data_IF_599155256168
#
_entry.id   IF_599155256168
#
_cell.length_a   1.000
_cell.length_b   1.000
_cell.length_c   1.000
_cell.angle_alpha   90.00
_cell.angle_beta   90.00
_cell.angle_gamma   90.00
#
_symmetry.space_group_name_H-M   'P 1'
#
loop_
_entity.id
_entity.type
_entity.pdbx_description
1 polymer ?
#
# COMPACT_ATOMS: atom_id res chain seq x y z
N UNK A 1 -4.20 -16.83 10.42
CA UNK A 1 -4.58 -17.99 9.75
C UNK A 1 -6.25 -18.04 8.88
N UNK A 2 -5.66 -18.39 7.75
CA UNK A 2 -6.53 -18.69 6.06
C UNK A 2 -6.82 -19.91 6.32
N UNK A 3 -8.35 -20.53 5.99
CA UNK A 3 -8.90 -21.55 6.19
C UNK A 3 -8.48 -22.46 4.44
N UNK A 4 -7.88 -23.76 4.33
CA UNK A 4 -7.36 -24.45 2.79
C UNK A 4 -8.68 -23.50 1.83
N UNK A 5 -8.03 -22.64 0.69
CA UNK A 5 -8.74 -22.67 -0.22
C UNK A 5 -9.55 -21.58 -0.31
N UNK A 6 -9.23 -20.52 0.83
CA UNK A 6 -10.01 -19.53 1.06
C UNK A 6 -9.24 -17.86 0.09
N UNK A 7 -9.63 -17.13 -0.26
CA UNK A 7 -8.63 -16.00 -1.27
C UNK A 7 -9.52 -15.25 -0.60
N UNK A 8 -8.56 -14.11 -0.48
CA UNK A 8 -8.99 -12.73 0.23
C UNK A 8 -9.26 -11.75 -0.66
N UNK A 9 -8.68 -10.28 -0.58
CA UNK A 9 -8.64 -9.14 -1.16
C UNK A 9 -7.57 -9.01 -2.17
N UNK A 10 -6.69 -9.76 -2.19
CA UNK A 10 -5.44 -9.20 -2.74
C UNK A 10 -5.48 -9.26 -4.62
N UNK A 11 -6.56 -10.21 -4.84
CA UNK A 11 -6.46 -10.74 -6.44
C UNK A 11 -7.47 -9.32 -7.12
N UNK A 12 -8.42 -8.71 -6.34
CA UNK A 12 -9.54 -8.11 -6.35
C UNK A 12 -9.02 -6.88 -7.13
N UNK A 13 -9.10 -6.63 -8.32
CA UNK A 13 -8.63 -5.86 -9.11
C UNK A 13 -9.18 -3.81 -8.37
N UNK A 14 -8.04 -3.05 -8.15
CA UNK A 14 -9.01 -2.00 -8.02
C UNK A 14 -8.44 -1.95 -6.44
N UNK A 15 -8.73 -3.03 -5.80
CA UNK A 15 -8.99 -3.19 -3.93
C UNK A 15 -7.55 -3.55 -3.81
N UNK A 16 -7.04 -4.80 -3.76
CA UNK A 16 -5.69 -5.50 -3.40
C UNK A 16 -5.12 -5.36 -4.18
N UNK A 17 -4.97 -4.90 -5.37
CA UNK A 17 -3.97 -4.83 -6.52
C UNK A 17 -4.27 -4.15 -7.52
N UNK A 18 -3.71 -2.62 -8.24
CA UNK A 18 -3.97 -1.97 -9.48
C UNK A 18 -2.63 -1.47 -9.85
N UNK A 19 -2.75 -1.76 -11.74
CA UNK A 19 -1.47 -1.33 -12.20
C UNK A 19 -2.04 -0.37 -13.46
N UNK A 20 -1.33 0.47 -13.73
CA UNK A 20 -1.49 1.48 -14.93
C UNK A 20 -0.32 1.89 -15.37
N UNK A 21 -0.15 2.16 -16.86
CA UNK A 21 0.60 2.51 -17.53
C UNK A 21 1.23 4.23 -17.08
N UNK A 22 0.14 5.16 -17.01
CA UNK A 22 0.47 5.99 -16.46
C UNK A 22 0.31 6.53 -14.96
N UNK A 23 -0.23 5.42 -14.13
CA UNK A 23 -0.11 5.87 -12.51
C UNK A 23 1.04 5.01 -12.02
N UNK A 24 1.22 3.91 -12.37
CA UNK A 24 1.90 2.77 -11.54
C UNK A 24 1.30 1.32 -10.91
N UNK A 25 2.00 1.33 -10.13
CA UNK A 25 1.66 -0.05 -9.51
C UNK A 25 1.10 -0.29 -7.97
N UNK A 26 0.17 -0.67 -7.58
CA UNK A 26 0.08 -0.90 -6.16
C UNK A 26 -0.50 -2.21 -5.86
N UNK A 27 -0.02 -2.97 -4.57
CA UNK A 27 -0.44 -3.78 -4.24
C UNK A 27 -0.76 -3.63 -2.31
N UNK A 28 -2.04 -4.44 -1.87
CA UNK A 28 -2.45 -3.92 -0.60
C UNK A 28 -2.58 -5.15 0.37
N UNK A 29 -2.34 -4.84 1.41
CA UNK A 29 -2.53 -5.87 2.23
C UNK A 29 -3.26 -6.00 3.64
N UNK A 30 -4.10 -7.23 4.17
CA UNK A 30 -4.53 -6.76 6.13
C UNK A 30 -6.08 -6.89 5.73
N UNK A 31 -6.79 -6.38 6.49
CA UNK A 31 -8.34 -6.91 6.81
C UNK A 31 -9.06 -6.25 5.35
N UNK A 32 -9.26 -7.66 4.54
CA UNK A 32 -10.37 -7.24 3.23
C UNK A 32 -11.16 -6.56 3.27
N UNK A 33 -12.10 -6.33 4.24
CA UNK A 33 -13.28 -5.51 4.44
C UNK A 33 -12.93 -3.92 4.84
N UNK A 34 -12.05 -3.44 4.90
CA UNK A 34 -10.74 -2.15 4.69
C UNK A 34 -10.89 -1.89 3.94
N UNK A 35 -9.90 -2.49 2.97
CA UNK A 35 -9.39 -2.01 1.55
C UNK A 35 -10.50 -2.63 0.45
N UNK A 36 -11.80 -3.49 0.61
CA UNK A 36 -12.57 -3.35 -0.05
C UNK A 36 -13.05 -2.33 -0.40
N UNK A 37 -13.82 -1.67 0.44
CA UNK A 37 -14.53 -0.77 0.70
C UNK A 37 -13.82 0.91 0.66
N UNK A 38 -13.05 0.75 0.50
CA UNK A 38 -12.07 1.94 0.18
C UNK A 38 -11.49 1.93 -1.17
N UNK A 39 -11.63 0.88 -1.83
CA UNK A 39 -10.86 0.71 -3.19
C UNK A 39 -9.06 0.80 -3.10
N UNK A 40 -8.87 0.23 -2.11
CA UNK A 40 -7.53 1.03 -1.57
C UNK A 40 -6.81 1.51 -2.96
N UNK A 41 -6.03 0.35 -3.33
CA UNK A 41 -5.49 -0.11 -4.34
C UNK A 41 -5.28 1.13 -5.59
N UNK A 42 -6.45 1.43 -6.13
CA UNK A 42 -7.04 2.14 -7.20
C UNK A 42 -6.76 4.11 -6.56
N UNK A 43 -7.54 3.84 -5.51
CA UNK A 43 -7.38 5.37 -4.77
C UNK A 43 -5.95 5.59 -4.42
N UNK A 44 -5.19 4.93 -4.11
CA UNK A 44 -3.91 5.19 -3.69
C UNK A 44 -2.83 5.66 -4.76
N UNK A 45 -3.10 5.14 -6.32
CA UNK A 45 -2.63 5.20 -6.98
C UNK A 45 -3.09 6.83 -7.88
N UNK A 46 -4.18 6.79 -7.70
CA UNK A 46 -5.05 7.47 -8.62
C UNK A 46 -4.37 9.08 -7.76
N UNK A 47 -4.64 9.11 -6.86
CA UNK A 47 -4.34 10.21 -5.43
C UNK A 47 -2.60 10.61 -6.01
N UNK A 48 -1.75 9.17 -5.26
CA UNK A 48 -0.24 9.68 -6.22
C UNK A 48 0.30 10.93 -7.28
N UNK A 49 -1.37 9.84 -8.09
CA UNK A 49 -0.63 10.87 -9.43
C UNK A 49 -0.70 12.16 -9.36
N UNK A 50 -1.75 12.63 -9.07
CA UNK A 50 -1.76 14.44 -8.26
C UNK A 50 -1.37 15.11 -7.53
N UNK A 51 -0.38 14.55 -7.31
CA UNK A 51 0.71 14.84 -5.98
C UNK A 51 2.18 14.22 -6.13
N UNK A 52 2.84 14.79 -7.38
CA UNK A 52 3.86 14.15 -7.35
C UNK A 52 5.01 14.41 -6.37
N UNK A 53 5.91 13.28 -5.91
CA UNK A 53 6.66 13.43 -4.73
C UNK A 53 5.98 13.01 -3.23
N UNK A 54 4.46 13.32 -2.97
CA UNK A 54 3.54 12.76 -1.78
C UNK A 54 3.52 11.30 -1.64
N UNK A 55 3.63 10.83 -2.30
CA UNK A 55 2.95 9.04 -2.64
C UNK A 55 2.82 8.55 -1.06
N UNK A 56 4.21 8.65 -0.51
CA UNK A 56 4.34 8.07 1.19
C UNK A 56 2.98 9.03 1.79
N UNK A 57 2.98 10.00 1.55
CA UNK A 57 1.78 10.75 2.57
C UNK A 57 0.47 10.21 2.68
N UNK A 58 0.42 10.85 0.94
CA UNK A 58 -0.94 10.04 0.59
C UNK A 58 -1.83 8.71 1.06
N UNK A 59 -0.31 7.97 0.71
CA UNK A 59 -0.60 6.12 1.16
C UNK A 59 -1.18 6.03 2.98
N UNK A 60 -0.14 6.74 3.47
CA UNK A 60 -0.32 6.92 5.06
C UNK A 60 -1.47 7.05 5.24
N UNK A 61 -2.32 8.48 4.80
CA UNK A 61 -3.38 8.79 5.00
C UNK A 61 -4.79 8.27 4.55
N UNK A 62 -4.70 7.15 3.16
CA UNK A 62 -5.86 6.44 3.18
C UNK A 62 -5.44 4.96 4.28
N UNK A 63 -4.30 4.21 4.68
CA UNK A 63 -4.31 3.20 5.08
C UNK A 63 -5.09 4.00 6.37
N UNK A 64 -4.61 4.86 7.06
CA UNK A 64 -5.06 5.46 8.04
C UNK A 64 -6.85 5.24 8.54
N UNK A 65 -7.31 6.40 7.36
CA UNK A 65 -8.66 6.42 7.30
C UNK A 65 -9.15 5.00 7.36
N UNK A 66 -8.53 3.94 6.12
CA UNK A 66 -8.98 2.53 6.33
C UNK A 66 -9.28 1.93 7.41
N UNK A 67 -7.95 2.39 8.47
CA UNK A 67 -8.11 1.36 9.96
C UNK A 67 -9.06 2.13 10.91
N UNK A 68 -9.05 3.35 10.58
CA UNK A 68 -9.88 4.26 11.45
C UNK A 68 -11.82 3.41 11.27
N UNK A 69 -12.21 3.81 9.89
CA UNK A 69 -13.07 3.36 9.84
C UNK A 69 -13.48 1.62 9.79
N UNK A 70 -12.53 1.31 9.94
CA UNK A 70 -13.02 -0.03 10.47
C UNK A 70 -12.42 -0.99 11.99
N UNK A 71 -12.57 -0.16 12.91
CA UNK A 71 -12.14 -0.61 14.05
C UNK A 71 -10.51 -0.84 14.20
N UNK A 72 -9.78 0.34 14.03
CA UNK A 72 -8.40 -0.10 14.00
C UNK A 72 -7.95 -0.87 12.89
N UNK A 73 -8.26 -1.68 11.88
CA UNK A 73 -7.89 -2.86 11.21
C UNK A 73 -6.38 -2.68 10.66
N UNK A 74 -5.95 -3.75 10.78
CA UNK A 74 -4.40 -3.58 10.14
C UNK A 74 -4.64 -3.64 8.83
N UNK A 75 -3.97 -2.39 7.75
CA UNK A 75 -4.04 -2.09 6.64
C UNK A 75 -2.57 -1.78 6.26
N UNK A 76 -1.69 -2.06 5.28
CA UNK A 76 -0.95 -1.89 4.32
C UNK A 76 -0.88 -2.15 3.04
N UNK A 77 0.05 -1.03 2.09
CA UNK A 77 -0.28 -1.11 0.82
C UNK A 77 1.43 -0.64 0.36
N UNK A 78 2.03 -1.13 -0.58
CA UNK A 78 3.60 -1.19 -1.42
C UNK A 78 3.24 -0.12 -2.99
N UNK A 79 3.44 0.74 -3.52
CA UNK A 79 3.18 1.53 -4.51
C UNK A 79 4.37 1.97 -5.38
N UNK A 80 4.65 1.65 -6.71
CA UNK A 80 5.78 2.71 -7.43
C UNK A 80 4.83 2.93 -8.57
N UNK A 81 5.47 4.30 -8.45
CA UNK A 81 5.31 5.22 -9.77
C UNK A 81 6.04 4.92 -10.54
N UNK A 82 5.35 5.65 -12.04
CA UNK A 82 5.96 5.66 -13.54
C UNK A 82 7.58 6.02 -13.33
N UNK A 83 7.65 7.35 -12.50
CA UNK A 83 8.78 8.12 -12.52
C UNK A 83 9.61 7.30 -11.36
N UNK A 84 9.79 6.38 -10.79
CA UNK A 84 10.28 5.72 -9.89
C UNK A 84 10.04 6.16 -8.37
N UNK A 85 9.42 7.00 -7.90
CA UNK A 85 8.78 7.29 -6.80
C UNK A 85 8.27 5.94 -6.36
N UNK A 86 8.92 5.51 -4.83
CA UNK A 86 7.84 4.49 -4.16
C UNK A 86 7.33 4.89 -2.67
N UNK A 87 6.16 4.27 -2.47
CA UNK A 87 5.95 4.23 -0.87
C UNK A 87 5.56 3.01 0.04
N UNK A 88 5.58 2.60 0.75
CA UNK A 88 5.67 1.23 1.39
C UNK A 88 4.94 1.66 3.00
N UNK A 89 3.63 1.62 3.20
CA UNK A 89 2.94 1.86 4.21
C UNK A 89 2.19 1.12 5.36
N UNK A 90 2.04 1.32 6.24
CA UNK A 90 1.33 0.23 7.03
C UNK A 90 0.36 1.01 8.13
N UNK A 91 -0.83 0.53 8.97
CA UNK A 91 -0.44 1.06 10.11
C UNK A 91 -0.85 -0.41 10.99
N UNK A 92 -0.79 -1.37 10.57
CA UNK A 92 -0.08 -2.70 11.44
C UNK A 92 0.99 -2.21 12.55
N UNK A 93 1.22 -2.94 13.27
CA UNK A 93 2.46 -3.26 14.53
C UNK A 93 3.73 -3.63 13.22
N UNK A 94 3.17 -4.35 12.34
CA UNK A 94 4.50 -5.02 11.92
C UNK A 94 3.91 -5.48 10.09
N UNK A 95 4.52 -4.99 9.01
CA UNK A 95 4.37 -5.36 7.92
C UNK A 95 5.97 -5.45 7.07
N UNK A 96 5.73 -7.06 6.75
CA UNK A 96 7.28 -7.19 5.85
C UNK A 96 7.19 -6.35 4.26
N UNK A 97 8.41 -5.95 4.64
CA UNK A 97 8.52 -5.63 2.93
C UNK A 97 9.79 -5.96 2.70
N UNK A 98 10.11 -5.50 1.29
CA UNK A 98 11.66 -5.70 0.96
C UNK A 98 11.55 -4.14 -0.41
N UNK A 99 12.61 -4.06 -0.88
CA UNK A 99 13.04 -2.95 -1.78
C UNK A 99 14.12 -3.09 -2.19
N UNK A 100 13.97 -3.10 -3.80
CA UNK A 100 15.06 -3.25 -4.78
C UNK A 100 15.11 -2.44 -5.68
N UNK A 101 15.71 -1.26 -6.07
CA UNK A 101 16.19 -0.03 -6.69
C UNK A 101 17.41 -0.58 -7.61
N UNK A 102 17.31 -0.43 -8.86
CA UNK A 102 18.42 -0.91 -10.22
C UNK A 102 19.36 -2.19 -9.64
N UNK A 103 20.73 -1.57 -9.68
CA UNK A 103 21.61 -2.69 -9.24
C UNK A 103 22.04 -2.46 -7.52
N UNK A 104 21.09 -1.43 -6.89
CA UNK A 104 21.29 -1.52 -5.72
C UNK A 104 20.99 -2.81 -4.47
N UNK A 105 22.03 -3.13 -3.86
CA UNK A 105 21.71 -4.08 -2.56
C UNK A 105 20.08 -3.85 -2.50
N UNK A 106 19.49 -5.20 -2.19
CA UNK A 106 17.69 -4.94 -1.46
C UNK A 106 17.81 -4.50 -0.23
N UNK A 107 16.88 -3.77 0.16
CA UNK A 107 16.71 -2.99 1.69
C UNK A 107 15.15 -4.03 1.83
N UNK A 108 14.75 -4.49 3.47
CA UNK A 108 14.16 -4.99 3.68
C UNK A 108 13.76 -4.71 5.28
N UNK A 109 12.89 -5.26 5.86
CA UNK A 109 11.90 -4.91 6.87
C UNK A 109 11.12 -5.26 7.47
N UNK A 110 10.59 -5.72 8.96
CA UNK A 110 9.35 -5.49 9.39
C UNK A 110 8.58 -4.14 9.66
N UNK A 111 9.12 -3.33 9.65
CA UNK A 111 8.21 -1.60 10.10
C UNK A 111 8.94 -0.71 9.18
N UNK A 112 8.20 0.29 8.83
CA UNK A 112 8.66 1.44 8.04
C UNK A 112 8.23 2.83 8.62
N UNK A 113 9.05 3.83 9.25
CA UNK A 113 9.12 4.89 9.83
C UNK A 113 9.05 5.63 9.10
N UNK A 114 7.24 6.29 9.00
CA UNK A 114 7.52 7.64 8.41
C UNK A 114 7.57 8.85 8.65
N UNK A 115 8.30 9.17 9.68
CA UNK A 115 8.84 10.33 10.03
C UNK A 115 9.29 11.41 9.30
N UNK A 116 9.02 12.71 9.73
CA UNK A 116 8.94 13.54 8.69
C UNK A 116 10.63 13.25 8.23
N UNK A 117 11.31 13.61 7.31
CA UNK A 117 12.42 13.46 6.68
C UNK A 117 13.22 12.48 6.30
N UNK A 118 12.61 11.46 6.27
CA UNK A 118 12.87 9.99 6.12
C UNK A 118 12.35 9.18 5.16
#
# INVERSE_FOLDING_TARGET
>A
HKLPGRVGDTPLCGAGFYAHPQLGACGTTGVGEAILTHVLAFEALRRASERPGEAAIIAASLCAAASRHHNGAAVGLILVRPDGEVAIVHCSEHMSWALAIGDAAPDSGLRRDLSPGT
#
